data_IF_793272682463
#
_entry.id   IF_793272682463
#
_cell.length_a   1.000
_cell.length_b   1.000
_cell.length_c   1.000
_cell.angle_alpha   90.00
_cell.angle_beta   90.00
_cell.angle_gamma   90.00
#
_symmetry.space_group_name_H-M   'P 1'
#
loop_
_entity.id
_entity.type
_entity.pdbx_description
1 polymer ?
#
# COMPACT_ATOMS: atom_id res chain seq x y z
N UNK A 1 -7.51 -29.57 -53.26
CA UNK A 1 -7.01 -28.80 -51.96
C UNK A 1 -8.29 -28.31 -50.61
N UNK A 2 -8.77 -28.92 -49.88
CA UNK A 2 -7.88 -28.96 -48.63
C UNK A 2 -7.65 -27.54 -48.01
N UNK A 3 -8.28 -27.31 -46.40
CA UNK A 3 -8.53 -27.96 -45.41
C UNK A 3 -9.41 -26.86 -44.74
N UNK A 4 -10.64 -27.56 -44.08
CA UNK A 4 -11.89 -27.05 -42.75
C UNK A 4 -10.21 -26.79 -41.94
N UNK A 5 -10.34 -26.18 -41.00
CA UNK A 5 -10.38 -25.55 -39.84
C UNK A 5 -11.76 -25.44 -38.82
N UNK A 6 -12.31 -26.35 -38.49
CA UNK A 6 -13.33 -26.24 -37.31
C UNK A 6 -12.65 -25.61 -36.43
N UNK A 7 -13.21 -25.22 -35.17
CA UNK A 7 -12.11 -25.17 -33.56
C UNK A 7 -13.96 -24.78 -32.82
N UNK A 8 -13.99 -26.34 -32.72
CA UNK A 8 -15.17 -26.78 -31.93
C UNK A 8 -15.09 -26.39 -30.33
N UNK A 9 -15.69 -26.23 -29.63
CA UNK A 9 -15.64 -25.69 -28.16
C UNK A 9 -14.74 -26.81 -27.21
N UNK A 10 -14.51 -26.01 -26.36
CA UNK A 10 -14.93 -26.37 -24.70
C UNK A 10 -14.21 -25.37 -23.98
N UNK A 11 -14.89 -25.26 -22.35
CA UNK A 11 -14.27 -24.57 -21.40
C UNK A 11 -14.05 -23.61 -21.09
N UNK A 12 -14.41 -22.93 -20.20
CA UNK A 12 -13.75 -21.80 -18.81
C UNK A 12 -14.48 -20.59 -18.91
N UNK A 13 -15.22 -19.91 -18.51
CA UNK A 13 -15.70 -19.20 -18.33
C UNK A 13 -14.36 -18.15 -17.17
N UNK A 14 -13.48 -17.34 -17.95
CA UNK A 14 -12.62 -17.09 -17.40
C UNK A 14 -13.22 -15.46 -17.20
N UNK A 15 -13.81 -14.95 -16.23
CA UNK A 15 -14.56 -13.50 -16.00
C UNK A 15 -13.54 -12.75 -16.42
N UNK A 16 -14.33 -11.83 -16.93
CA UNK A 16 -13.18 -10.24 -17.50
C UNK A 16 -12.45 -9.40 -16.45
N UNK A 17 -11.27 -9.39 -16.97
CA UNK A 17 -10.07 -8.62 -16.43
C UNK A 17 -10.42 -7.22 -16.20
N UNK A 18 -10.81 -7.69 -15.03
CA UNK A 18 -11.39 -6.28 -14.09
C UNK A 18 -10.21 -5.29 -14.44
N UNK A 19 -10.72 -4.42 -14.81
CA UNK A 19 -9.40 -3.20 -15.46
C UNK A 19 -9.04 -2.92 -14.18
N UNK A 20 -8.09 -3.23 -13.45
CA UNK A 20 -7.25 -2.82 -12.56
C UNK A 20 -6.68 -1.96 -12.69
N UNK A 21 -7.53 -0.31 -12.14
CA UNK A 21 -6.64 1.01 -11.92
C UNK A 21 -4.95 0.90 -12.40
N UNK A 22 -5.51 0.99 -13.30
CA UNK A 22 -3.74 1.14 -14.11
C UNK A 22 -2.38 1.86 -13.70
N UNK A 23 -3.25 2.83 -13.01
CA UNK A 23 -2.15 4.10 -12.69
C UNK A 23 -1.91 4.86 -10.82
N UNK A 24 -3.30 3.88 -10.57
CA UNK A 24 -3.35 4.35 -9.10
C UNK A 24 -3.67 3.10 -8.60
N UNK A 25 -3.53 3.27 -7.12
CA UNK A 25 -4.48 2.23 -6.16
C UNK A 25 -4.62 3.13 -4.93
N UNK A 26 -6.22 2.64 -4.68
CA UNK A 26 -7.09 3.33 -3.43
C UNK A 26 -6.34 2.95 -1.91
N UNK A 27 -6.30 4.07 -1.26
CA UNK A 27 -5.82 3.92 0.04
C UNK A 27 -6.60 4.45 1.17
N UNK A 28 -6.81 3.71 2.31
CA UNK A 28 -8.10 4.26 3.22
C UNK A 28 -7.11 5.72 3.99
N UNK A 29 -8.51 6.51 4.28
CA UNK A 29 -7.69 8.17 4.84
C UNK A 29 -8.46 8.36 5.82
N UNK A 30 -8.13 8.95 6.77
CA UNK A 30 -8.78 9.38 7.92
C UNK A 30 -8.67 8.67 9.18
N UNK A 31 -9.85 8.93 10.41
CA UNK A 31 -10.25 8.28 11.36
C UNK A 31 -10.11 6.74 10.80
N UNK A 32 -10.00 6.21 11.61
CA UNK A 32 -9.55 4.81 11.69
C UNK A 32 -8.86 3.79 10.27
N UNK A 33 -8.21 4.70 9.97
CA UNK A 33 -7.39 4.20 9.01
C UNK A 33 -5.87 4.09 9.31
N UNK A 34 -5.05 3.09 8.42
CA UNK A 34 -3.65 2.56 8.33
C UNK A 34 -3.08 4.12 9.05
N UNK A 35 -3.11 5.19 8.57
CA UNK A 35 -2.55 6.01 8.80
C UNK A 35 -2.99 6.72 9.75
N UNK A 36 -3.90 6.83 10.30
CA UNK A 36 -4.26 7.27 12.12
C UNK A 36 -4.04 6.39 12.90
N UNK A 37 -3.62 4.97 12.68
CA UNK A 37 -3.00 3.75 13.81
C UNK A 37 -1.43 4.26 13.28
N UNK A 38 -1.05 4.50 12.68
CA UNK A 38 0.43 4.78 12.30
C UNK A 38 1.18 6.10 13.22
N UNK A 39 -0.10 7.46 13.26
CA UNK A 39 0.18 8.14 13.69
C UNK A 39 -0.02 8.31 15.10
N UNK A 40 -1.19 7.55 15.60
CA UNK A 40 -1.20 7.21 17.26
C UNK A 40 -0.11 6.29 17.49
N UNK A 41 0.74 5.59 16.98
CA UNK A 41 2.04 4.62 17.21
C UNK A 41 1.51 3.60 17.42
N UNK A 42 -0.03 2.86 16.87
CA UNK A 42 -0.28 1.67 17.07
C UNK A 42 -0.09 0.52 16.54
N UNK A 43 0.50 1.20 15.02
CA UNK A 43 1.38 0.55 13.62
C UNK A 43 2.64 0.83 14.05
N UNK A 44 3.68 -0.03 13.95
CA UNK A 44 5.11 0.65 13.74
C UNK A 44 5.33 0.57 11.85
N UNK A 45 6.09 1.23 11.72
CA UNK A 45 6.56 1.87 10.30
C UNK A 45 6.89 0.99 9.26
N UNK A 46 6.95 -0.83 9.49
CA UNK A 46 7.22 -1.68 8.77
C UNK A 46 5.69 -2.20 8.85
N UNK A 47 5.00 -2.45 9.90
CA UNK A 47 3.67 -3.02 9.57
C UNK A 47 3.10 -2.00 8.15
N UNK A 48 2.86 -0.22 8.80
CA UNK A 48 2.35 0.37 7.61
C UNK A 48 2.30 0.36 6.47
N UNK A 49 4.02 -0.18 5.88
CA UNK A 49 4.38 0.16 4.65
C UNK A 49 4.23 -1.46 4.00
N UNK A 50 4.18 -2.47 4.72
CA UNK A 50 3.55 -3.94 4.02
C UNK A 50 2.48 -4.26 4.38
N UNK A 51 1.71 -2.82 4.75
CA UNK A 51 0.05 -3.43 4.49
C UNK A 51 -0.29 -2.42 3.31
N UNK A 52 0.28 -1.21 3.29
CA UNK A 52 0.13 -0.17 1.71
C UNK A 52 0.52 -1.24 0.56
N UNK A 53 1.47 -2.42 0.68
CA UNK A 53 1.88 -3.05 0.05
C UNK A 53 1.00 -3.51 -0.68
N UNK A 54 0.53 -4.58 0.42
CA UNK A 54 -0.31 -5.65 0.04
C UNK A 54 -1.50 -4.98 -0.18
N UNK A 55 -2.23 -3.97 0.38
CA UNK A 55 -3.38 -3.29 -0.22
C UNK A 55 -3.14 -2.90 -2.07
N UNK A 56 -1.76 -2.16 -1.94
CA UNK A 56 -1.27 -2.16 -3.13
C UNK A 56 -1.97 -3.17 -4.20
N UNK A 57 -1.58 -4.63 -3.94
CA UNK A 57 -1.84 -5.80 -4.93
C UNK A 57 -3.00 -6.33 -3.86
N UNK A 58 -4.04 -5.57 -3.99
CA UNK A 58 -5.80 -5.77 -3.64
C UNK A 58 -6.51 -5.51 -4.34
N UNK A 59 -7.65 -5.99 -4.49
CA UNK A 59 -8.70 -5.23 -4.97
C UNK A 59 -9.20 -4.53 -3.90
N UNK A 60 -10.09 -2.73 -4.47
CA UNK A 60 -10.41 -2.53 -3.09
C UNK A 60 -11.61 -2.71 -2.21
N UNK A 61 -12.55 -3.32 -3.30
CA UNK A 61 -13.65 -3.30 -3.05
C UNK A 61 -13.97 -4.64 -2.03
N UNK A 62 -13.12 -5.73 -2.18
CA UNK A 62 -13.29 -6.86 -1.55
C UNK A 62 -12.66 -6.93 -0.34
N UNK A 63 -11.48 -6.05 -0.55
CA UNK A 63 -9.85 -6.24 0.08
C UNK A 63 -9.32 -7.59 0.16
N UNK A 64 -9.08 -8.11 -0.80
CA UNK A 64 -8.41 -9.94 -1.03
C UNK A 64 -7.93 -9.54 -1.95
N UNK A 65 -6.35 -9.96 -1.59
CA UNK A 65 -5.27 -9.45 -2.23
C UNK A 65 -5.01 -10.97 -3.07
N UNK A 66 -4.29 -10.53 -4.27
CA UNK A 66 -3.56 -11.89 -5.07
C UNK A 66 -2.76 -12.55 -4.24
N UNK A 67 -1.93 -13.59 -4.62
CA UNK A 67 -1.14 -14.66 -3.80
C UNK A 67 0.46 -13.55 -3.46
N UNK A 68 0.93 -13.55 -2.16
CA UNK A 68 2.31 -12.54 -1.64
C UNK A 68 2.66 -13.76 -1.03
N UNK A 69 3.57 -14.29 -1.44
CA UNK A 69 5.09 -14.92 -0.35
C UNK A 69 5.61 -13.96 0.67
N UNK A 70 6.29 -14.18 1.20
CA UNK A 70 7.00 -13.52 2.40
C UNK A 70 8.67 -13.20 0.99
N UNK A 71 8.92 -13.84 0.27
CA UNK A 71 10.24 -13.66 -0.73
C UNK A 71 9.69 -12.63 -1.33
N UNK A 72 8.57 -12.51 -2.11
CA UNK A 72 8.09 -11.87 -2.42
C UNK A 72 7.96 -10.34 -2.07
N UNK A 73 6.84 -9.95 -1.13
CA UNK A 73 7.04 -9.15 0.22
C UNK A 73 7.97 -8.45 0.58
N UNK A 74 9.45 -9.23 0.64
CA UNK A 74 10.46 -8.59 0.98
C UNK A 74 11.02 -8.43 0.10
N UNK A 75 10.95 -8.58 -1.10
CA UNK A 75 12.05 -8.04 -2.42
C UNK A 75 10.96 -6.62 -2.28
N UNK A 76 9.71 -6.40 -2.79
CA UNK A 76 9.03 -5.39 -3.13
C UNK A 76 8.87 -4.24 -1.82
N UNK A 77 8.93 -4.74 -0.62
CA UNK A 77 8.93 -3.83 0.17
C UNK A 77 10.55 -3.62 0.74
N UNK A 78 11.77 -3.75 0.34
CA UNK A 78 13.37 -3.84 0.41
C UNK A 78 13.30 -3.59 1.95
N UNK A 79 12.84 -4.70 2.42
CA UNK A 79 13.18 -5.55 3.95
C UNK A 79 13.32 -6.52 3.93
N UNK A 80 14.30 -6.87 5.03
CA UNK A 80 14.68 -8.37 5.08
C UNK A 80 13.16 -9.37 5.24
N UNK A 81 13.42 -11.01 4.93
CA UNK A 81 12.01 -11.47 5.32
C UNK A 81 11.63 -11.64 6.48
N UNK A 82 12.78 -11.61 7.63
CA UNK A 82 12.57 -11.78 8.82
C UNK A 82 11.19 -10.69 9.44
N UNK A 83 11.84 -9.58 9.20
CA UNK A 83 11.23 -7.97 9.23
C UNK A 83 9.87 -8.27 8.70
N UNK A 84 9.12 -8.41 7.41
CA UNK A 84 8.09 -8.80 6.65
C UNK A 84 6.70 -9.84 7.52
N UNK A 85 7.78 -11.34 8.13
CA UNK A 85 7.25 -11.89 8.88
C UNK A 85 6.23 -11.23 9.79
N UNK A 86 7.51 -10.46 10.42
CA UNK A 86 7.18 -9.73 11.99
C UNK A 86 6.05 -8.64 11.79
N UNK A 87 6.24 -8.15 10.39
CA UNK A 87 5.48 -7.24 10.20
C UNK A 87 3.98 -7.45 9.41
N UNK A 88 3.72 -8.65 9.34
CA UNK A 88 2.62 -9.48 8.46
C UNK A 88 1.93 -10.02 10.10
N UNK A 89 3.11 -10.19 10.70
CA UNK A 89 2.41 -11.04 12.26
C UNK A 89 1.64 -9.92 12.75
N UNK A 90 2.24 -8.91 13.00
CA UNK A 90 1.86 -7.87 14.06
C UNK A 90 0.83 -7.46 13.38
N UNK A 91 0.30 -6.94 11.99
CA UNK A 91 -1.30 -6.69 11.01
C UNK A 91 -2.07 -7.86 11.53
N UNK A 92 -1.51 -9.03 11.30
CA UNK A 92 -2.68 -10.27 11.98
C UNK A 92 -3.41 -10.31 13.31
N UNK A 93 -2.36 -9.70 14.04
CA UNK A 93 -2.26 -9.79 15.73
C UNK A 93 -3.46 -8.57 16.10
N UNK A 94 -3.57 -7.72 14.87
CA UNK A 94 -4.14 -6.05 15.64
C UNK A 94 -5.06 -6.41 14.80
N UNK A 95 -5.52 -7.42 13.85
CA UNK A 95 -6.86 -6.95 13.22
C UNK A 95 -6.80 -6.36 12.05
N UNK A 96 -5.72 -5.52 11.54
CA UNK A 96 -5.43 -5.42 9.83
C UNK A 96 -5.82 -5.97 8.59
N UNK A 97 -5.26 -7.55 9.14
CA UNK A 97 -5.28 -8.35 8.05
C UNK A 97 -5.50 -9.93 8.62
N UNK A 98 -6.68 -10.08 7.88
CA UNK A 98 -6.48 -11.97 7.88
C UNK A 98 -5.92 -12.53 6.58
N UNK A 99 -4.74 -13.29 7.33
CA UNK A 99 -4.38 -14.49 6.45
C UNK A 99 -4.71 -15.76 6.21
N UNK A 100 -5.09 -15.94 4.93
CA UNK A 100 -5.45 -16.90 4.11
C UNK A 100 -4.28 -18.24 3.75
N UNK A 101 -4.09 -19.12 4.01
CA UNK A 101 -2.87 -19.88 4.24
C UNK A 101 -3.33 -21.29 3.01
N UNK A 102 -2.59 -21.21 1.75
CA UNK A 102 -3.16 -21.96 0.57
C UNK A 102 -2.69 -23.09 0.81
N UNK A 103 -1.65 -23.90 1.53
CA UNK A 103 -1.34 -24.86 1.59
C UNK A 103 0.36 -24.91 1.30
N UNK A 104 1.07 -25.58 1.32
CA UNK A 104 2.59 -25.89 1.22
C UNK A 104 3.67 -25.20 0.08
N UNK A 105 4.01 -24.14 -0.35
CA UNK A 105 4.83 -23.81 -0.77
C UNK A 105 3.59 -23.05 -2.02
N UNK A 106 2.58 -22.36 -1.57
CA UNK A 106 2.04 -22.02 -2.12
C UNK A 106 1.69 -20.27 -1.41
N UNK A 107 1.80 -19.46 -2.59
CA UNK A 107 2.07 -17.78 -1.94
C UNK A 107 0.62 -17.59 -0.97
N UNK A 108 0.69 -16.85 0.29
CA UNK A 108 -0.77 -16.47 0.81
C UNK A 108 -1.40 -15.43 0.36
N UNK A 109 -2.67 -15.53 0.30
CA UNK A 109 -3.81 -14.38 -0.01
C UNK A 109 -4.12 -14.13 0.97
N UNK A 110 -4.42 -12.60 1.54
CA UNK A 110 -4.99 -11.41 2.52
C UNK A 110 -5.98 -10.80 2.38
N UNK A 111 -6.99 -10.60 3.50
CA UNK A 111 -8.02 -9.98 3.26
C UNK A 111 -7.73 -8.82 3.93
N UNK A 112 -7.47 -7.63 3.54
CA UNK A 112 -7.26 -6.39 4.15
C UNK A 112 -9.03 -5.96 5.03
N UNK A 113 -8.31 -5.14 6.12
CA UNK A 113 -9.40 -4.59 6.56
C UNK A 113 -9.11 -2.60 6.52
N UNK A 114 -9.68 -2.19 5.70
CA UNK A 114 -9.50 -0.60 5.44
C UNK A 114 -9.94 0.76 6.04
N UNK A 115 -10.65 0.17 7.30
CA UNK A 115 -10.91 1.12 7.98
C UNK A 115 -11.31 0.33 9.46
N UNK A 116 -10.63 0.60 10.54
CA UNK A 116 -10.71 -0.12 12.12
C UNK A 116 -11.74 0.54 12.67
N UNK A 117 -12.78 -0.06 11.69
CA UNK A 117 -14.32 0.49 13.05
C UNK A 117 -15.39 -0.67 12.41
N UNK A 118 -16.93 -0.24 12.80
CA UNK A 118 -17.92 -0.75 12.38
C UNK A 118 -18.44 0.01 10.90
N UNK A 119 -18.47 -0.34 9.96
CA UNK A 119 -18.66 -0.17 8.82
C UNK A 119 -19.47 1.10 7.97
N UNK A 120 -20.96 1.59 9.42
CA UNK A 120 -21.44 2.33 9.52
C UNK A 120 -20.80 3.46 9.98
N UNK A 121 -19.64 3.25 10.96
CA UNK A 121 -18.68 4.26 11.59
C UNK A 121 -17.52 4.92 10.53
N UNK A 122 -17.75 4.28 9.51
CA UNK A 122 -16.20 4.51 8.49
C UNK A 122 -16.44 6.44 7.98
N UNK A 123 -15.54 6.48 8.33
CA UNK A 123 -15.05 7.96 7.56
C UNK A 123 -15.78 7.76 6.00
N UNK A 124 -16.90 8.93 5.53
CA UNK A 124 -17.48 9.28 4.35
C UNK A 124 -16.40 10.32 3.87
N UNK A 125 -16.52 9.97 2.90
CA UNK A 125 -16.31 11.11 1.86
C UNK A 125 -17.78 11.94 1.43
N UNK A 126 -17.87 13.34 0.19
CA UNK A 126 -18.97 13.67 0.32
C UNK A 126 -19.73 13.36 -0.59
N UNK A 127 -20.00 11.83 -1.14
CA UNK A 127 -20.56 11.03 -1.59
C UNK A 127 -20.88 10.35 -1.02
N UNK A 128 -20.54 9.86 0.30
CA UNK A 128 -21.05 9.04 1.35
C UNK A 128 -20.44 7.34 1.11
N UNK A 129 -19.19 7.38 0.37
CA UNK A 129 -18.62 6.46 -0.23
C UNK A 129 -17.50 7.05 0.97
N UNK A 130 -17.08 5.14 1.73
CA UNK A 130 -15.06 5.05 2.68
C UNK A 130 -14.39 6.47 1.96
N UNK A 131 -14.33 7.01 2.93
CA UNK A 131 -13.21 7.83 2.81
C UNK A 131 -11.40 6.98 2.22
N UNK A 132 -11.28 8.13 0.90
CA UNK A 132 -10.28 7.08 0.97
C UNK A 132 -8.95 8.08 -0.64
N UNK A 133 -7.83 7.93 -0.77
CA UNK A 133 -7.10 8.81 -1.74
C UNK A 133 -6.52 7.57 -2.42
N UNK A 134 -6.63 7.99 -3.75
CA UNK A 134 -6.10 7.86 -5.02
C UNK A 134 -4.02 7.78 -5.05
N UNK A 135 -3.36 6.60 -4.64
CA UNK A 135 -2.14 6.90 -4.68
C UNK A 135 -1.49 6.30 -6.36
N UNK A 136 -0.56 6.82 -6.67
CA UNK A 136 0.22 6.52 -7.84
C UNK A 136 0.67 5.14 -7.72
N UNK A 137 0.82 4.22 -9.27
CA UNK A 137 0.73 2.63 -9.18
C UNK A 137 1.79 2.69 -10.72
N UNK A 138 2.52 1.57 -10.54
CA UNK A 138 3.13 1.92 -11.51
C UNK A 138 4.77 2.44 -11.84
N UNK A 139 5.16 3.04 -13.06
CA UNK A 139 6.29 3.53 -13.05
C UNK A 139 6.53 5.12 -12.44
N UNK A 140 7.54 5.02 -11.61
CA UNK A 140 7.51 6.45 -10.97
C UNK A 140 6.73 6.49 -9.73
N UNK A 141 6.27 5.30 -9.33
CA UNK A 141 5.49 5.44 -7.92
C UNK A 141 6.32 5.01 -6.71
N UNK A 142 6.32 5.49 -5.53
CA UNK A 142 7.01 5.33 -4.41
C UNK A 142 7.73 3.88 -4.31
N UNK A 143 6.44 2.75 -4.54
CA UNK A 143 6.83 1.19 -4.91
C UNK A 143 7.65 1.47 -5.75
N UNK A 144 7.33 1.45 -7.28
CA UNK A 144 8.43 1.62 -8.01
C UNK A 144 10.09 2.17 -7.96
N UNK A 145 10.13 2.80 -7.34
CA UNK A 145 11.28 3.61 -6.70
C UNK A 145 11.80 2.47 -5.58
N UNK A 146 11.08 2.33 -5.65
CA UNK A 146 11.88 1.04 -4.25
C UNK A 146 12.23 -0.36 -4.70
N UNK A 147 11.03 -0.46 -5.66
CA UNK A 147 11.68 -1.99 -6.25
C UNK A 147 12.80 -2.14 -7.51
N UNK A 148 12.61 -0.70 -7.70
CA UNK A 148 14.31 -0.30 -8.39
C UNK A 148 15.27 -0.14 -7.68
N UNK A 149 15.07 -0.17 -6.44
CA UNK A 149 16.93 0.39 -5.50
C UNK A 149 16.64 1.63 -5.48
N UNK A 150 15.93 2.27 -5.75
CA UNK A 150 16.61 3.88 -5.76
C UNK A 150 16.06 4.85 -4.67
N UNK A 151 15.09 4.04 -3.76
CA UNK A 151 15.04 4.47 -2.32
C UNK A 151 14.91 3.47 -1.33
N UNK A 152 15.18 3.95 0.04
CA UNK A 152 15.10 2.99 0.80
C UNK A 152 13.40 2.85 1.36
N UNK A 153 13.22 2.03 2.12
CA UNK A 153 11.42 1.74 2.48
C UNK A 153 11.22 2.97 3.47
N UNK A 154 12.11 3.51 4.08
CA UNK A 154 11.48 4.33 5.23
C UNK A 154 11.54 5.50 4.27
N UNK A 155 11.94 5.75 2.94
CA UNK A 155 11.64 7.06 2.12
C UNK A 155 10.55 6.68 1.66
N UNK A 156 10.01 5.51 1.14
CA UNK A 156 9.08 5.07 0.33
C UNK A 156 7.87 5.18 1.26
N UNK A 157 7.84 4.94 2.32
CA UNK A 157 6.41 5.02 3.47
C UNK A 157 6.69 6.69 3.75
N UNK A 158 7.97 7.47 3.64
CA UNK A 158 7.93 8.56 3.85
C UNK A 158 6.96 9.81 2.99
N UNK A 159 7.09 9.32 1.80
CA UNK A 159 6.36 9.55 0.60
C UNK A 159 5.25 9.49 0.69
N UNK A 160 4.12 8.45 0.70
CA UNK A 160 3.20 8.08 1.17
C UNK A 160 2.72 9.18 2.68
N UNK A 161 3.39 9.12 3.37
CA UNK A 161 2.99 10.02 4.64
C UNK A 161 2.78 11.96 4.66
N UNK A 162 3.75 11.93 3.38
CA UNK A 162 3.76 13.68 2.31
C UNK A 162 2.36 13.35 1.38
N UNK A 163 2.24 12.39 1.08
CA UNK A 163 1.17 12.67 0.27
C UNK A 163 -0.75 12.63 0.76
N UNK A 164 -0.75 11.92 2.01
CA UNK A 164 -1.49 12.04 2.65
C UNK A 164 -1.76 13.28 3.29
N UNK A 165 -0.54 13.94 3.73
CA UNK A 165 -0.46 14.90 4.66
C UNK A 165 -0.65 16.60 3.71
N UNK A 166 -0.36 16.32 1.89
CA UNK A 166 -0.37 17.46 1.85
C UNK A 166 -1.52 17.52 0.96
N UNK A 167 -1.93 19.01 0.72
CA UNK A 167 -2.74 19.48 -0.46
C UNK A 167 -2.31 19.67 -1.63
N UNK A 168 -2.86 18.67 -2.44
CA UNK A 168 -2.70 18.26 -4.21
C UNK A 168 -3.12 19.37 -4.80
N UNK A 169 -4.33 20.55 -4.40
CA UNK A 169 -4.69 21.63 -4.94
C UNK A 169 -3.96 22.44 -5.45
N UNK A 170 -2.89 22.77 -5.04
CA UNK A 170 -1.55 23.76 -4.25
C UNK A 170 -0.47 23.34 -5.12
N UNK A 171 -0.27 22.08 -5.28
CA UNK A 171 0.97 20.93 -5.24
C UNK A 171 2.00 21.70 -4.37
N UNK A 172 1.25 21.58 -3.25
CA UNK A 172 2.46 21.86 -1.79
C UNK A 172 2.29 20.84 -0.88
N UNK A 173 3.58 20.56 -0.49
CA UNK A 173 4.12 19.70 0.61
C UNK A 173 4.65 20.05 1.46
N UNK A 174 3.64 20.61 2.91
CA UNK A 174 4.38 21.06 3.75
C UNK A 174 4.99 20.02 5.29
N UNK A 175 5.21 19.03 5.14
CA UNK A 175 5.60 18.18 6.45
C UNK A 175 7.00 18.67 6.91
N UNK A 176 6.88 19.49 7.81
CA UNK A 176 7.53 20.04 8.89
C UNK A 176 8.61 18.86 9.25
N UNK A 177 9.86 18.77 9.64
CA UNK A 177 10.68 17.33 10.12
C UNK A 177 9.85 17.21 11.69
N UNK A 178 9.36 18.03 12.24
CA UNK A 178 8.45 17.85 13.82
C UNK A 178 7.10 16.55 13.41
N UNK A 179 6.38 16.96 12.52
CA UNK A 179 5.50 16.33 12.00
C UNK A 179 6.13 15.29 11.24
N UNK A 180 6.99 15.06 10.40
CA UNK A 180 7.55 13.93 10.09
C UNK A 180 7.75 12.72 11.11
N UNK A 181 8.69 13.54 12.52
CA UNK A 181 8.95 12.55 13.40
C UNK A 181 7.39 12.54 14.17
N UNK A 182 6.81 13.11 14.16
CA UNK A 182 5.32 12.46 14.96
C UNK A 182 4.57 11.34 14.36
N UNK A 183 4.66 11.34 12.84
CA UNK A 183 4.35 10.40 11.73
C UNK A 183 4.60 8.91 12.09
N UNK A 184 6.46 9.15 12.46
CA UNK A 184 7.56 8.25 11.59
C UNK A 184 8.47 8.41 13.22
N UNK A 185 8.65 6.80 13.97
CA UNK A 185 9.60 7.26 14.30
C UNK A 185 11.21 7.09 14.17
N UNK A 186 11.54 7.50 12.97
CA UNK A 186 12.76 7.28 12.31
C UNK A 186 13.74 8.64 12.88
N UNK A 187 14.67 8.20 12.89
CA UNK A 187 15.96 9.25 13.88
C UNK A 187 15.85 10.95 12.81
N UNK A 188 15.91 11.82 13.14
CA UNK A 188 15.84 12.53 12.79
C UNK A 188 16.96 13.07 11.67
N UNK A 189 18.16 12.32 11.55
CA UNK A 189 19.30 12.46 10.28
C UNK A 189 18.52 11.61 9.05
N UNK A 190 17.96 10.52 9.79
CA UNK A 190 17.14 9.65 8.54
C UNK A 190 16.25 10.74 7.50
N UNK A 191 15.44 11.28 8.43
CA UNK A 191 14.38 12.38 7.97
C UNK A 191 14.83 13.13 7.03
N UNK A 192 15.91 13.79 7.27
CA UNK A 192 17.06 14.88 6.91
C UNK A 192 17.57 14.09 5.31
N UNK A 193 17.84 13.23 5.40
CA UNK A 193 18.45 12.82 4.25
C UNK A 193 17.35 11.76 3.38
N UNK A 194 16.21 11.27 3.39
CA UNK A 194 15.18 11.21 2.83
C UNK A 194 14.43 12.33 2.06
N UNK A 195 14.43 13.35 2.78
CA UNK A 195 13.82 14.88 2.28
C UNK A 195 14.98 15.46 0.98
N UNK A 196 16.49 15.07 1.39
CA UNK A 196 17.59 15.38 0.41
C UNK A 196 17.19 14.43 -1.23
N UNK A 197 16.85 12.92 -0.98
CA UNK A 197 16.29 12.19 -2.10
C UNK A 197 14.95 12.95 -2.72
N UNK A 198 14.25 13.40 -1.94
CA UNK A 198 12.62 13.86 -2.68
C UNK A 198 12.89 15.45 -2.81
N UNK A 199 13.73 16.22 -3.09
CA UNK A 199 14.16 17.76 -3.07
C UNK A 199 13.01 18.07 -3.89
N UNK A 200 11.97 18.75 -3.33
CA UNK A 200 10.82 19.33 -3.99
C UNK A 200 11.86 20.40 -4.23
N UNK A 201 11.47 21.42 -5.28
CA UNK A 201 11.94 22.80 -5.66
C UNK A 201 11.84 23.65 -4.48
N UNK A 202 13.14 24.00 -4.15
CA UNK A 202 13.23 25.07 -3.10
C UNK A 202 12.51 26.50 -4.05
N UNK A 203 11.57 27.04 -3.35
CA UNK A 203 10.83 28.20 -3.56
C UNK A 203 12.12 29.42 -3.48
N UNK A 204 12.66 29.94 -5.34
CA UNK A 204 13.16 30.88 -4.93
C UNK A 204 12.14 32.12 -4.70
#
# INVERSE_FOLDING_TARGET
MHQQLTFDSVEGFLSVPEIVQVSTCQVPVGEHSIFDHLQRHLLSEAEALVYLKINECSHWESGSSHGLSYSRLSKDCGMSRSQVIAAVKGLVSKGWLSKNVRGNNLANTYQVVHHFCDPLDAPLDQDGLPKKCAMPRGAGSAFALLGAGRISWQACLYWHVCKMLSDWSNNFISLTIAQAREWLRFGQQTICDIRKIYRLPKKG
#
